data_IF_267357117925
#
_entry.id   IF_267357117925
#
_cell.length_a   1.000
_cell.length_b   1.000
_cell.length_c   1.000
_cell.angle_alpha   90.00
_cell.angle_beta   90.00
_cell.angle_gamma   90.00
#
_symmetry.space_group_name_H-M   'P 1'
#
loop_
_entity.id
_entity.type
_entity.pdbx_description
1 polymer ?
#
# COMPACT_ATOMS: atom_id res chain seq x y z
N UNK A 1 -38.01 66.76 -24.05
CA UNK A 1 -38.67 65.66 -23.07
C UNK A 1 -38.98 64.60 -23.62
N UNK A 2 -37.92 63.54 -23.49
CA UNK A 2 -38.69 61.91 -24.21
C UNK A 2 -38.22 61.16 -23.04
N UNK A 3 -39.16 60.33 -22.68
CA UNK A 3 -38.99 59.25 -21.70
C UNK A 3 -38.87 58.20 -22.40
N UNK A 4 -38.06 57.52 -22.42
CA UNK A 4 -37.70 56.09 -23.03
C UNK A 4 -38.05 55.11 -21.65
N UNK A 5 -38.94 53.88 -22.30
CA UNK A 5 -39.37 53.08 -21.46
C UNK A 5 -37.95 51.80 -21.48
N UNK A 6 -37.46 51.27 -20.31
CA UNK A 6 -36.59 50.15 -20.05
C UNK A 6 -37.34 49.07 -20.02
N UNK A 7 -37.74 47.80 -21.07
CA UNK A 7 -38.57 46.79 -20.84
C UNK A 7 -37.63 45.40 -20.18
N UNK A 8 -37.52 45.61 -18.98
CA UNK A 8 -36.44 44.59 -18.58
C UNK A 8 -36.84 42.88 -19.10
N UNK A 9 -36.09 42.45 -19.78
CA UNK A 9 -36.49 40.72 -20.25
C UNK A 9 -35.55 39.79 -19.26
N UNK A 10 -36.54 38.97 -18.32
CA UNK A 10 -36.37 38.20 -17.90
C UNK A 10 -36.10 36.58 -18.56
N UNK A 11 -34.65 36.45 -18.69
CA UNK A 11 -34.08 35.70 -19.08
C UNK A 11 -34.54 34.37 -17.86
N UNK A 12 -35.30 33.10 -18.07
CA UNK A 12 -35.22 31.94 -17.16
C UNK A 12 -34.22 31.12 -18.16
N UNK A 13 -33.53 31.13 -17.37
CA UNK A 13 -32.48 29.89 -17.80
C UNK A 13 -32.84 28.69 -17.62
N UNK A 14 -33.35 27.79 -18.58
CA UNK A 14 -33.44 26.59 -17.81
C UNK A 14 -32.44 25.48 -17.57
N UNK A 15 -31.76 25.51 -16.29
CA UNK A 15 -30.63 24.64 -15.54
C UNK A 15 -31.18 23.34 -16.28
N UNK A 16 -30.73 22.45 -17.37
CA UNK A 16 -30.58 21.22 -17.30
C UNK A 16 -30.40 20.78 -16.02
N UNK A 17 -31.05 19.85 -15.45
CA UNK A 17 -30.01 18.90 -14.29
C UNK A 17 -30.08 17.30 -15.10
N UNK A 18 -28.61 18.05 -15.47
CA UNK A 18 -28.31 15.94 -15.78
C UNK A 18 -28.42 15.28 -14.91
N UNK A 19 -29.57 14.61 -14.78
CA UNK A 19 -29.26 13.13 -14.05
C UNK A 19 -28.83 12.19 -14.39
N UNK A 20 -27.57 12.38 -14.45
CA UNK A 20 -26.83 10.72 -14.63
C UNK A 20 -27.85 9.83 -14.13
N UNK A 21 -27.84 9.29 -14.85
CA UNK A 21 -28.84 7.35 -13.94
C UNK A 21 -27.40 6.60 -13.39
N UNK A 22 -28.34 6.67 -12.09
CA UNK A 22 -27.20 6.19 -10.87
C UNK A 22 -27.21 4.64 -11.41
N UNK A 23 -25.49 4.55 -11.03
CA UNK A 23 -25.51 2.90 -11.76
C UNK A 23 -25.88 1.91 -10.90
N UNK A 24 -25.82 0.28 -11.26
CA UNK A 24 -26.44 -0.44 -10.35
C UNK A 24 -25.48 -0.60 -9.19
N UNK A 25 -26.11 -0.64 -8.33
CA UNK A 25 -25.64 -1.08 -6.69
C UNK A 25 -25.74 -2.56 -6.20
N UNK A 26 -25.07 -2.95 -5.97
CA UNK A 26 -24.58 -4.05 -5.38
C UNK A 26 -24.67 -4.30 -3.89
N UNK A 27 -25.49 -5.24 -3.20
CA UNK A 27 -25.30 -5.49 -1.77
C UNK A 27 -24.83 -6.58 -1.60
N UNK A 28 -24.34 -7.13 -0.53
CA UNK A 28 -23.73 -8.61 -0.48
C UNK A 28 -23.87 -8.73 0.36
N UNK A 29 -24.33 -10.23 1.22
CA UNK A 29 -24.37 -10.65 2.40
C UNK A 29 -23.78 -11.80 2.52
N UNK A 30 -23.23 -12.26 3.66
CA UNK A 30 -22.66 -13.77 3.75
C UNK A 30 -23.40 -14.35 4.53
N UNK A 31 -23.51 -15.70 4.82
CA UNK A 31 -23.95 -16.68 6.28
C UNK A 31 -23.06 -15.82 7.18
N UNK A 32 -21.95 -15.67 7.50
CA UNK A 32 -21.10 -15.34 8.23
C UNK A 32 -20.81 -13.72 7.95
N UNK A 33 -20.81 -13.38 9.29
CA UNK A 33 -20.66 -12.08 9.60
C UNK A 33 -19.57 -11.33 9.82
N UNK A 34 -18.59 -11.91 10.46
CA UNK A 34 -16.88 -12.02 10.45
C UNK A 34 -16.24 -12.73 8.79
N UNK A 35 -17.17 -12.69 7.83
CA UNK A 35 -16.28 -13.19 7.00
C UNK A 35 -15.62 -14.33 6.76
N UNK A 36 -15.56 -15.22 8.15
CA UNK A 36 -14.19 -16.10 8.34
C UNK A 36 -14.71 -17.01 8.04
N UNK A 37 -14.09 -18.63 7.53
CA UNK A 37 -14.55 -19.78 7.52
C UNK A 37 -13.73 -20.30 7.78
N UNK A 38 -14.18 -21.95 7.81
CA UNK A 38 -12.91 -22.90 7.95
C UNK A 38 -12.87 -23.77 6.30
N UNK A 39 -11.86 -24.06 6.27
CA UNK A 39 -11.30 -24.52 4.83
C UNK A 39 -12.20 -25.86 4.32
N UNK A 40 -12.66 -26.01 4.03
CA UNK A 40 -13.54 -27.23 3.01
C UNK A 40 -15.22 -26.58 3.31
N UNK A 41 -15.53 -25.74 4.37
CA UNK A 41 -16.66 -25.20 4.81
C UNK A 41 -17.48 -24.35 3.25
N UNK A 42 -18.88 -24.25 2.96
CA UNK A 42 -19.37 -23.65 1.87
C UNK A 42 -19.55 -22.28 2.59
N UNK A 43 -19.34 -21.57 1.79
CA UNK A 43 -19.28 -19.84 2.09
C UNK A 43 -20.69 -19.22 0.67
N UNK A 44 -21.66 -18.96 1.20
CA UNK A 44 -22.99 -18.53 0.61
C UNK A 44 -22.62 -17.03 0.57
N UNK A 45 -23.13 -16.28 -0.93
CA UNK A 45 -23.24 -14.89 -0.98
C UNK A 45 -24.10 -14.67 -1.47
N UNK A 46 -24.97 -14.07 -0.64
CA UNK A 46 -26.48 -13.66 -1.33
C UNK A 46 -26.43 -12.31 -1.85
N UNK A 47 -26.65 -11.95 -3.06
CA UNK A 47 -26.51 -10.69 -3.49
C UNK A 47 -27.77 -9.91 -4.04
N UNK A 48 -27.84 -8.54 -4.12
CA UNK A 48 -28.91 -8.57 -4.19
C UNK A 48 -28.39 -6.98 -4.94
N UNK A 49 -28.89 -6.85 -6.43
CA UNK A 49 -28.67 -6.09 -7.43
C UNK A 49 -29.70 -4.34 -7.18
N UNK A 50 -29.25 -3.32 -7.01
CA UNK A 50 -30.25 -2.16 -6.87
C UNK A 50 -29.89 -0.86 -7.81
N UNK A 51 -31.47 -0.17 -8.28
CA UNK A 51 -30.73 0.56 -8.76
C UNK A 51 -31.86 2.05 -8.60
N UNK A 52 -31.28 3.12 -8.29
CA UNK A 52 -31.84 4.03 -7.43
C UNK A 52 -32.76 3.61 -6.13
N UNK A 53 -32.23 2.46 -5.13
CA UNK A 53 -32.64 1.80 -4.26
C UNK A 53 -33.96 0.68 -4.34
N UNK A 54 -34.33 0.48 -5.92
CA UNK A 54 -35.25 -0.39 -6.15
C UNK A 54 -34.43 -1.39 -7.00
N UNK A 55 -34.94 -2.80 -6.34
CA UNK A 55 -34.63 -3.97 -7.12
C UNK A 55 -34.75 -3.96 -8.52
N UNK A 56 -33.53 -4.45 -9.54
CA UNK A 56 -33.56 -5.04 -10.36
C UNK A 56 -34.29 -5.74 -11.39
N UNK A 57 -35.26 -5.47 -12.13
CA UNK A 57 -35.85 -7.30 -12.60
C UNK A 57 -36.00 -7.80 -13.42
N UNK A 58 -35.08 -7.64 -14.48
CA UNK A 58 -34.40 -7.69 -15.66
C UNK A 58 -32.76 -7.18 -16.03
N UNK A 59 -32.38 -7.77 -16.79
CA UNK A 59 -31.12 -7.30 -17.45
C UNK A 59 -29.74 -9.09 -16.74
N UNK A 60 -28.38 -8.41 -16.84
CA UNK A 60 -27.55 -9.34 -16.39
C UNK A 60 -26.38 -9.10 -15.72
N UNK A 61 -25.89 -9.46 -15.05
CA UNK A 61 -24.55 -9.07 -14.00
C UNK A 61 -24.04 -10.62 -13.91
N UNK A 62 -22.43 -10.27 -14.68
CA UNK A 62 -21.52 -11.49 -14.70
C UNK A 62 -21.11 -11.88 -13.40
N UNK A 63 -20.92 -13.22 -12.54
CA UNK A 63 -20.18 -13.38 -11.49
C UNK A 63 -19.14 -13.90 -11.57
N UNK A 64 -18.06 -13.87 -11.12
CA UNK A 64 -16.91 -14.35 -11.29
C UNK A 64 -16.63 -14.85 -9.84
N UNK A 65 -16.41 -16.32 -9.65
CA UNK A 65 -15.77 -16.50 -7.87
C UNK A 65 -14.55 -17.11 -8.13
N UNK A 66 -13.42 -17.01 -7.57
CA UNK A 66 -11.85 -16.93 -7.67
C UNK A 66 -11.12 -17.00 -6.23
N UNK A 67 -10.27 -17.84 -6.21
CA UNK A 67 -8.66 -17.36 -5.51
C UNK A 67 -8.22 -16.54 -4.82
N UNK A 68 -8.32 -14.91 -5.86
CA UNK A 68 -7.01 -14.21 -6.36
C UNK A 68 -6.38 -14.57 -7.38
N UNK A 69 -6.49 -16.06 -8.11
CA UNK A 69 -4.94 -16.64 -8.52
C UNK A 69 -5.81 -17.43 -9.91
N UNK A 70 -5.49 -18.41 -9.71
CA UNK A 70 -5.84 -19.41 -11.28
C UNK A 70 -7.17 -20.06 -11.15
N UNK A 71 -7.21 -20.37 -9.55
CA UNK A 71 -8.80 -21.21 -9.68
C UNK A 71 -9.70 -20.28 -9.23
N UNK A 72 -10.79 -20.67 -10.31
CA UNK A 72 -11.67 -19.88 -11.37
C UNK A 72 -12.96 -21.16 -10.71
N UNK A 73 -13.34 -20.80 -9.60
CA UNK A 73 -14.66 -22.37 -9.28
C UNK A 73 -15.78 -21.63 -10.46
N UNK A 74 -16.71 -20.46 -10.48
CA UNK A 74 -17.04 -20.07 -11.05
C UNK A 74 -17.52 -19.17 -11.81
N UNK A 75 -18.11 -18.72 -13.34
CA UNK A 75 -17.92 -17.90 -14.43
C UNK A 75 -18.94 -18.04 -14.63
N UNK A 76 -20.02 -17.82 -14.15
CA UNK A 76 -21.29 -17.26 -14.85
C UNK A 76 -21.97 -16.08 -15.50
N UNK A 77 -22.90 -15.65 -15.85
CA UNK A 77 -24.06 -14.68 -16.76
C UNK A 77 -25.72 -15.07 -15.80
N UNK A 78 -25.58 -14.12 -14.68
CA UNK A 78 -26.86 -14.41 -13.99
C UNK A 78 -28.32 -13.32 -14.54
N UNK A 79 -29.10 -13.94 -15.31
CA UNK A 79 -30.31 -13.06 -15.20
C UNK A 79 -31.26 -12.72 -14.45
N UNK A 80 -31.05 -11.42 -14.07
CA UNK A 80 -31.59 -10.72 -13.10
C UNK A 80 -33.54 -10.72 -13.48
N UNK A 81 -34.06 -11.29 -14.20
CA UNK A 81 -35.38 -11.60 -14.40
C UNK A 81 -35.81 -12.99 -13.73
N UNK A 82 -34.68 -13.76 -13.73
CA UNK A 82 -35.13 -15.19 -13.24
C UNK A 82 -34.98 -15.17 -11.51
N UNK A 83 -34.38 -14.09 -10.80
CA UNK A 83 -34.56 -13.77 -9.42
C UNK A 83 -33.66 -12.67 -8.83
N UNK A 84 -33.90 -11.89 -8.08
CA UNK A 84 -33.12 -11.02 -7.63
C UNK A 84 -33.70 -10.65 -6.17
N UNK A 85 -32.57 -11.05 -5.00
CA UNK A 85 -31.64 -11.44 -4.54
C UNK A 85 -31.27 -12.95 -5.69
N UNK A 86 -30.05 -13.14 -5.64
CA UNK A 86 -29.68 -14.48 -6.43
C UNK A 86 -28.14 -14.94 -4.98
N UNK A 87 -28.29 -16.06 -4.86
CA UNK A 87 -26.94 -16.46 -4.78
C UNK A 87 -25.95 -17.37 -5.32
N UNK A 88 -24.72 -17.23 -4.80
CA UNK A 88 -23.76 -17.69 -5.26
C UNK A 88 -23.12 -18.53 -4.58
N UNK A 89 -22.56 -19.56 -4.61
CA UNK A 89 -21.55 -20.82 -3.15
C UNK A 89 -20.29 -21.08 -3.69
N UNK A 90 -19.56 -20.98 -3.03
CA UNK A 90 -17.96 -21.97 -3.22
C UNK A 90 -17.38 -21.90 -2.08
N UNK A 91 -16.46 -22.90 -2.33
CA UNK A 91 -15.72 -23.41 -0.65
C UNK A 91 -14.08 -23.42 -1.04
N UNK A 92 -12.77 -23.16 -0.15
CA UNK A 92 -11.37 -23.28 -0.14
C UNK A 92 -11.12 -24.73 0.63
N UNK A 93 -9.85 -25.52 -0.30
CA UNK A 93 -9.80 -26.60 0.49
C UNK A 93 -8.40 -26.38 1.15
N UNK A 94 -8.31 -25.21 0.33
CA UNK A 94 -6.50 -24.56 1.51
C UNK A 94 -6.77 -23.50 2.47
N UNK A 95 -5.82 -23.17 3.48
CA UNK A 95 -5.69 -21.36 3.59
C UNK A 95 -5.88 -20.71 2.44
N UNK A 96 -6.95 -19.46 2.56
CA UNK A 96 -7.00 -18.46 1.69
C UNK A 96 -8.22 -17.71 1.56
N UNK A 97 -8.05 -17.16 0.52
CA UNK A 97 -9.24 -16.18 0.06
C UNK A 97 -10.24 -16.33 -0.98
N UNK A 98 -11.36 -16.36 -0.99
CA UNK A 98 -12.42 -16.66 -2.13
C UNK A 98 -12.84 -14.96 -2.60
N UNK A 99 -12.97 -14.46 -3.46
CA UNK A 99 -13.10 -13.73 -3.86
C UNK A 99 -14.73 -13.60 -5.11
N UNK A 100 -15.69 -12.91 -4.46
CA UNK A 100 -17.12 -13.18 -5.40
C UNK A 100 -16.49 -11.66 -6.59
N UNK A 101 -16.35 -11.58 -7.68
CA UNK A 101 -16.48 -10.49 -8.80
C UNK A 101 -17.36 -10.40 -9.54
N UNK A 102 -18.44 -8.86 -9.29
CA UNK A 102 -19.85 -9.02 -9.86
C UNK A 102 -19.42 -7.96 -10.89
N UNK A 103 -19.67 -7.90 -12.15
CA UNK A 103 -19.67 -6.92 -13.18
C UNK A 103 -21.24 -7.03 -14.20
N UNK A 104 -21.65 -5.53 -14.56
CA UNK A 104 -22.48 -5.51 -15.62
C UNK A 104 -22.07 -4.45 -15.96
N UNK A 105 -22.52 -3.86 -17.05
CA UNK A 105 -22.85 -2.30 -18.08
C UNK A 105 -22.65 -1.31 -17.29
N UNK A 106 -23.39 -1.10 -16.47
CA UNK A 106 -23.37 0.06 -15.30
C UNK A 106 -23.02 -0.10 -14.05
N UNK A 107 -22.20 -1.19 -13.60
CA UNK A 107 -21.75 -1.12 -12.04
C UNK A 107 -20.55 -2.44 -11.52
N UNK A 108 -19.53 -2.13 -11.14
CA UNK A 108 -18.42 -3.70 -10.69
C UNK A 108 -18.82 -3.63 -8.88
N UNK A 109 -18.40 -4.35 -8.65
CA UNK A 109 -18.09 -4.86 -7.02
C UNK A 109 -17.71 -6.29 -6.98
N UNK A 110 -16.54 -5.96 -6.15
CA UNK A 110 -15.82 -7.23 -5.76
C UNK A 110 -16.11 -7.48 -3.78
N UNK A 111 -16.06 -8.64 -3.92
CA UNK A 111 -16.21 -9.48 -2.24
C UNK A 111 -15.75 -10.57 -1.96
N UNK A 112 -14.47 -10.14 -0.72
CA UNK A 112 -14.16 -11.11 -0.42
C UNK A 112 -14.34 -11.81 0.92
N UNK A 113 -13.84 -13.80 1.39
CA UNK A 113 -14.06 -14.11 2.50
C UNK A 113 -12.92 -15.06 2.50
N UNK A 114 -12.50 -14.87 4.25
CA UNK A 114 -11.28 -15.55 4.40
C UNK A 114 -11.55 -16.94 4.64
N UNK A 115 -10.65 -17.67 4.36
CA UNK A 115 -10.57 -19.23 4.73
C UNK A 115 -9.05 -19.40 5.34
N UNK A 116 -9.71 -19.70 7.26
CA UNK A 116 -8.48 -19.97 8.07
C UNK A 116 -7.12 -19.36 7.70
N UNK A 117 -7.33 -17.71 7.41
CA UNK A 117 -6.24 -16.62 7.08
C UNK A 117 -5.09 -16.80 7.95
N UNK A 118 -5.11 -17.43 9.04
CA UNK A 118 -3.91 -17.33 10.27
C UNK A 118 -2.86 -18.39 9.54
N UNK A 119 -3.69 -19.62 8.78
CA UNK A 119 -3.06 -20.52 8.39
C UNK A 119 -2.38 -20.50 6.74
N UNK A 120 -2.24 -19.03 6.78
CA UNK A 120 -1.52 -18.80 5.39
C UNK A 120 -0.13 -19.01 5.29
N UNK A 121 0.58 -19.62 4.75
CA UNK A 121 1.81 -20.16 4.52
C UNK A 121 2.52 -18.91 3.39
N UNK A 122 3.91 -18.28 4.10
CA UNK A 122 4.19 -17.51 2.35
C UNK A 122 4.80 -18.70 1.24
N UNK A 123 4.64 -18.32 0.18
CA UNK A 123 5.28 -18.67 -1.10
C UNK A 123 7.12 -18.23 -1.26
N UNK A 124 7.24 -17.21 -0.91
CA UNK A 124 8.92 -16.92 -0.86
C UNK A 124 9.85 -17.84 0.28
N UNK A 125 10.49 -18.30 -0.22
CA UNK A 125 11.35 -18.86 0.64
C UNK A 125 12.55 -17.77 1.37
N UNK A 126 13.02 -18.42 2.47
CA UNK A 126 13.60 -17.48 3.54
C UNK A 126 15.07 -18.24 3.01
N UNK A 127 16.16 -16.84 2.55
CA UNK A 127 17.18 -17.25 2.00
C UNK A 127 18.14 -17.52 3.40
N UNK A 128 19.22 -18.30 3.11
CA UNK A 128 19.59 -18.88 4.77
C UNK A 128 20.72 -18.03 5.19
N UNK A 129 21.60 -16.92 3.79
CA UNK A 129 21.92 -15.72 4.33
C UNK A 129 21.29 -14.26 4.39
N UNK A 130 20.27 -14.31 4.87
CA UNK A 130 19.41 -13.60 4.66
C UNK A 130 19.84 -11.96 5.84
N UNK A 131 20.14 -12.80 6.60
CA UNK A 131 20.39 -11.60 7.69
C UNK A 131 21.80 -11.09 7.90
N UNK A 132 22.79 -12.27 7.06
CA UNK A 132 24.18 -11.85 6.82
C UNK A 132 23.78 -10.72 5.35
N UNK A 133 23.87 -11.21 4.20
CA UNK A 133 23.18 -10.10 3.11
C UNK A 133 23.20 -8.87 3.68
N UNK A 134 21.95 -8.15 4.98
CA UNK A 134 21.62 -7.48 5.08
C UNK A 134 22.56 -6.29 5.95
N UNK A 135 23.02 -7.32 7.07
CA UNK A 135 24.45 -6.86 7.57
C UNK A 135 25.12 -6.07 7.15
N UNK A 136 25.61 -7.43 5.92
CA UNK A 136 26.68 -6.81 5.57
C UNK A 136 26.62 -5.33 4.49
N UNK A 137 25.42 -5.61 3.81
CA UNK A 137 24.96 -4.50 2.85
C UNK A 137 25.20 -2.80 3.35
N UNK A 138 24.64 -3.23 4.87
CA UNK A 138 24.51 -1.98 5.91
C UNK A 138 25.85 -1.43 5.99
N UNK A 139 26.96 -2.35 6.41
CA UNK A 139 28.14 -2.20 6.98
C UNK A 139 28.86 -1.87 5.85
N UNK A 140 28.58 -2.34 4.31
CA UNK A 140 28.98 -2.12 3.22
C UNK A 140 28.93 -0.49 3.46
N UNK A 141 27.61 -0.12 3.11
CA UNK A 141 26.94 1.03 2.68
C UNK A 141 27.67 2.35 3.69
N UNK A 142 28.01 1.63 4.80
CA UNK A 142 28.54 2.81 5.95
C UNK A 142 29.79 2.88 5.69
N UNK A 143 30.84 2.16 5.01
CA UNK A 143 32.17 2.20 5.09
C UNK A 143 32.27 2.93 3.20
N UNK A 144 31.73 2.84 2.23
CA UNK A 144 31.76 2.68 0.98
C UNK A 144 31.40 4.24 0.29
N UNK A 145 30.18 4.42 1.27
CA UNK A 145 29.73 6.21 0.81
C UNK A 145 29.24 6.85 2.32
N UNK A 146 29.90 7.92 2.19
CA UNK A 146 29.77 8.71 3.22
C UNK A 146 27.97 9.24 3.15
N UNK A 147 27.98 9.37 4.56
CA UNK A 147 25.98 9.65 4.84
C UNK A 147 25.75 10.75 4.57
N UNK A 148 26.36 12.00 3.71
CA UNK A 148 26.28 13.25 3.17
C UNK A 148 24.76 13.43 3.04
N UNK A 149 24.53 13.89 4.59
CA UNK A 149 22.94 14.33 5.35
C UNK A 149 22.61 15.47 4.82
N UNK A 150 21.90 15.93 4.23
CA UNK A 150 21.52 17.35 3.75
C UNK A 150 20.53 17.69 4.29
N UNK A 151 20.11 19.33 4.96
CA UNK A 151 19.03 19.71 5.03
C UNK A 151 18.49 21.10 5.15
N UNK A 152 17.55 21.39 4.35
CA UNK A 152 17.31 23.01 3.58
C UNK A 152 15.98 23.07 4.02
N UNK A 153 15.99 24.18 5.25
CA UNK A 153 14.94 24.36 5.34
C UNK A 153 13.76 25.26 4.42
N UNK A 154 12.54 24.93 4.15
CA UNK A 154 11.28 25.10 3.31
C UNK A 154 10.70 25.97 3.92
N UNK A 155 11.01 27.72 4.08
CA UNK A 155 10.02 28.85 4.98
C UNK A 155 9.07 29.07 4.34
N UNK A 156 8.11 28.54 3.04
CA UNK A 156 6.83 28.56 2.68
C UNK A 156 6.15 27.38 3.03
N UNK A 157 6.91 26.14 3.99
CA UNK A 157 5.59 25.66 4.64
C UNK A 157 6.08 25.28 6.04
N UNK A 158 6.80 26.41 6.78
CA UNK A 158 7.24 26.19 7.81
C UNK A 158 6.15 27.47 8.13
N UNK A 159 5.65 27.14 9.71
CA UNK A 159 5.11 27.85 10.66
C UNK A 159 5.54 28.20 12.16
N UNK A 160 4.62 28.75 12.61
CA UNK A 160 4.90 29.12 14.17
C UNK A 160 5.06 28.40 14.84
N UNK A 161 4.73 27.10 14.39
CA UNK A 161 4.54 25.85 15.30
C UNK A 161 5.35 25.01 14.79
N UNK A 162 6.15 24.62 13.96
CA UNK A 162 7.12 23.90 13.22
C UNK A 162 7.88 24.76 12.19
N UNK A 163 9.12 23.92 11.99
CA UNK A 163 9.89 24.16 10.43
C UNK A 163 9.70 23.06 9.90
N UNK A 164 9.91 23.29 9.00
CA UNK A 164 9.53 22.13 7.50
C UNK A 164 10.98 22.62 7.29
N UNK A 165 11.97 20.90 6.27
CA UNK A 165 12.94 20.65 6.05
C UNK A 165 12.48 19.74 4.59
N UNK A 166 13.56 20.23 3.72
CA UNK A 166 13.76 18.87 2.78
C UNK A 166 15.24 18.39 3.07
N UNK A 167 15.18 17.17 3.24
CA UNK A 167 16.51 16.29 3.66
C UNK A 167 16.70 15.38 2.79
N UNK A 168 18.37 14.68 2.75
CA UNK A 168 18.61 13.53 1.35
C UNK A 168 20.00 13.12 2.48
N UNK A 169 19.88 11.97 1.59
CA UNK A 169 20.77 10.92 2.20
C UNK A 169 21.59 10.48 0.97
N UNK A 170 22.97 10.47 1.19
CA UNK A 170 23.62 9.33 -0.37
C UNK A 170 23.61 8.23 0.40
N UNK A 171 23.48 7.38 -1.14
CA UNK A 171 23.43 6.03 -0.98
C UNK A 171 24.02 5.19 -2.27
N UNK A 172 24.09 3.93 -2.45
CA UNK A 172 24.49 3.43 -3.62
C UNK A 172 24.17 4.51 -4.93
N UNK A 173 24.93 4.74 -5.62
CA UNK A 173 24.81 5.41 -7.04
C UNK A 173 23.86 6.24 -7.06
N UNK A 174 23.08 6.90 -5.99
CA UNK A 174 21.57 7.94 -5.40
C UNK A 174 21.96 8.83 -4.39
N UNK A 175 20.87 9.15 -4.27
CA UNK A 175 20.36 9.71 -3.18
C UNK A 175 18.86 9.27 -2.96
N UNK A 176 18.72 9.24 -1.83
CA UNK A 176 17.20 8.98 -0.92
C UNK A 176 16.66 10.61 -0.49
N UNK A 177 15.86 11.11 -0.72
CA UNK A 177 14.89 12.34 -0.79
C UNK A 177 13.51 12.24 0.39
N UNK A 178 13.59 13.33 0.91
CA UNK A 178 12.37 13.19 2.14
C UNK A 178 12.05 14.13 2.54
N UNK A 179 11.21 14.66 3.34
CA UNK A 179 10.68 16.10 4.43
C UNK A 179 10.64 15.57 5.76
N UNK A 180 10.98 16.39 6.42
CA UNK A 180 11.46 16.52 7.99
C UNK A 180 10.00 17.42 8.36
N UNK A 181 8.98 17.32 9.45
CA UNK A 181 8.92 18.68 10.07
C UNK A 181 9.48 18.42 11.69
N UNK A 182 9.78 19.89 12.00
CA UNK A 182 10.51 19.69 13.48
C UNK A 182 9.45 20.64 14.21
N UNK A 183 9.36 20.34 15.84
CA UNK A 183 8.66 21.63 16.42
C UNK A 183 9.38 22.82 16.10
N UNK A 184 9.21 23.91 16.92
CA UNK A 184 9.80 25.29 17.05
C UNK A 184 10.29 25.38 18.15
N UNK A 185 9.29 25.02 19.58
CA UNK A 185 9.27 25.10 21.15
C UNK A 185 10.11 24.38 21.60
N UNK A 186 11.57 24.26 21.15
CA UNK A 186 12.62 23.62 22.17
C UNK A 186 12.50 23.02 23.57
N UNK A 187 11.93 23.78 24.28
CA UNK A 187 10.99 24.03 25.79
C UNK A 187 10.30 22.22 26.25
N UNK A 188 9.94 21.66 25.15
CA UNK A 188 8.79 20.08 25.13
C UNK A 188 10.28 19.61 24.84
N UNK A 189 11.44 19.64 23.97
CA UNK A 189 11.91 18.49 23.49
C UNK A 189 12.57 17.61 25.12
N UNK A 190 12.91 16.32 24.02
CA UNK A 190 12.67 15.46 23.24
C UNK A 190 11.46 15.26 22.78
N UNK A 191 10.87 15.29 21.39
CA UNK A 191 9.68 14.69 20.73
C UNK A 191 9.56 13.40 20.10
N UNK A 192 8.38 12.88 20.27
CA UNK A 192 8.38 11.60 19.29
C UNK A 192 8.39 11.87 17.97
N UNK A 193 8.21 10.48 16.91
CA UNK A 193 8.76 10.46 15.91
C UNK A 193 8.00 9.87 14.97
N UNK A 194 7.15 10.13 14.07
CA UNK A 194 6.33 9.38 13.05
C UNK A 194 7.02 9.54 11.68
N UNK A 195 7.58 8.23 11.39
CA UNK A 195 8.74 7.99 10.18
C UNK A 195 7.35 7.42 8.81
N UNK A 196 7.68 8.06 7.94
CA UNK A 196 6.69 7.01 6.70
C UNK A 196 7.89 6.96 5.94
N UNK A 197 6.71 6.07 4.48
CA UNK A 197 7.44 6.36 3.57
C UNK A 197 6.32 6.26 1.74
N UNK A 198 6.78 6.64 1.23
CA UNK A 198 5.99 6.76 -0.14
C UNK A 198 4.59 5.31 -0.56
N UNK A 199 3.69 5.60 -1.06
CA UNK A 199 3.20 4.83 -1.98
C UNK A 199 3.42 4.82 -2.87
N UNK A 200 3.04 3.73 -3.73
CA UNK A 200 3.03 3.90 -5.33
C UNK A 200 2.63 4.56 -6.11
N UNK A 201 3.24 4.83 -7.05
CA UNK A 201 2.57 5.88 -8.33
C UNK A 201 2.74 7.09 -7.65
N UNK A 202 2.54 8.00 -8.90
CA UNK A 202 4.02 9.38 -9.42
C UNK A 202 3.19 10.74 -8.13
N UNK A 203 1.58 10.57 -7.76
CA UNK A 203 0.85 11.30 -7.09
C UNK A 203 1.63 11.11 -5.48
N UNK A 204 2.11 9.83 -5.32
CA UNK A 204 2.47 9.44 -3.86
C UNK A 204 3.32 10.17 -3.08
N UNK A 205 3.99 9.97 -3.46
CA UNK A 205 5.49 11.46 -3.33
C UNK A 205 5.80 12.50 -2.95
N UNK A 206 4.32 13.42 -3.38
CA UNK A 206 4.29 14.50 -3.02
C UNK A 206 3.69 14.97 -1.50
N UNK A 207 3.17 13.34 -0.78
CA UNK A 207 2.37 13.86 -0.11
C UNK A 207 2.55 14.52 1.19
N UNK A 208 2.04 16.32 1.18
CA UNK A 208 2.76 16.86 2.51
C UNK A 208 2.48 16.60 3.51
N UNK A 209 2.57 16.56 4.18
CA UNK A 209 2.81 15.88 5.36
C UNK A 209 2.27 16.68 6.83
N UNK A 210 2.47 18.03 5.88
CA UNK A 210 2.15 18.83 7.26
C UNK A 210 3.20 18.62 8.03
N UNK A 211 3.01 19.79 9.23
CA UNK A 211 4.05 19.17 10.63
C UNK A 211 2.73 19.54 11.52
N UNK A 212 3.41 19.19 13.02
CA UNK A 212 2.64 19.06 14.30
C UNK A 212 3.35 20.19 15.11
N UNK A 213 2.81 20.74 16.35
CA UNK A 213 3.76 21.14 17.35
C UNK A 213 3.92 20.62 18.54
N UNK A 214 4.29 19.26 18.44
CA UNK A 214 4.67 18.26 19.50
C UNK A 214 4.94 16.82 19.08
N UNK A 215 5.09 16.65 17.79
CA UNK A 215 5.50 15.79 16.95
C UNK A 215 6.99 15.76 15.81
N UNK A 216 8.04 15.39 15.28
CA UNK A 216 8.24 15.52 14.62
C UNK A 216 8.34 14.54 13.09
N UNK A 217 7.53 14.72 12.25
CA UNK A 217 7.10 14.05 10.92
C UNK A 217 8.28 14.31 9.93
N UNK A 218 8.55 12.39 9.62
CA UNK A 218 9.39 12.41 8.50
C UNK A 218 8.92 11.18 7.18
N UNK A 219 9.11 11.80 6.27
CA UNK A 219 8.58 11.38 4.89
C UNK A 219 9.72 10.81 3.75
N UNK A 220 9.82 9.87 3.40
CA UNK A 220 10.20 9.36 2.56
C UNK A 220 9.69 9.26 0.87
N UNK A 221 9.95 9.99 0.05
CA UNK A 221 10.28 9.27 -1.68
C UNK A 221 11.05 7.91 -1.61
N UNK A 222 10.67 7.10 -2.44
CA UNK A 222 11.27 5.82 -2.78
C UNK A 222 12.34 6.46 -4.32
N UNK A 223 11.52 7.71 -5.09
CA UNK A 223 11.85 7.97 -6.22
C UNK A 223 13.28 8.48 -6.34
N UNK A 224 14.04 9.16 -7.26
CA UNK A 224 15.36 9.39 -7.74
C UNK A 224 15.61 10.94 -7.86
N UNK A 225 14.62 11.73 -7.40
CA UNK A 225 14.17 12.84 -7.07
C UNK A 225 13.74 13.54 -5.41
N UNK A 226 14.02 15.10 -5.33
CA UNK A 226 13.34 15.59 -4.85
C UNK A 226 12.21 15.66 -5.05
N UNK A 227 11.33 15.28 -3.82
CA UNK A 227 9.80 16.03 -3.39
C UNK A 227 9.63 16.76 -3.66
N UNK A 228 8.12 17.57 -4.93
CA UNK A 228 8.08 18.76 -4.36
C UNK A 228 6.08 18.65 -3.92
N UNK A 229 5.47 19.41 -3.40
CA UNK A 229 4.25 19.80 -3.48
C UNK A 229 3.56 20.47 -4.28
N UNK A 230 4.45 21.04 -5.55
CA UNK A 230 3.54 21.54 -6.85
C UNK A 230 4.13 20.39 -7.80
N UNK A 231 3.96 19.51 -7.54
CA UNK A 231 4.47 18.02 -8.33
C UNK A 231 3.90 18.43 -10.14
N UNK A 232 2.61 18.48 -9.65
CA UNK A 232 1.55 18.74 -11.18
C UNK A 232 2.49 19.77 -12.21
N UNK A 233 2.64 20.49 -11.53
CA UNK A 233 3.27 21.73 -12.87
C UNK A 233 4.82 21.64 -13.12
N UNK A 234 5.49 20.95 -12.82
CA UNK A 234 7.07 20.61 -12.78
C UNK A 234 6.99 19.55 -13.57
N UNK A 235 6.21 19.00 -14.58
CA UNK A 235 6.59 17.58 -15.49
C UNK A 235 7.11 16.09 -14.72
N UNK A 236 6.74 16.01 -13.12
CA UNK A 236 7.08 15.14 -12.64
C UNK A 236 6.23 13.71 -13.35
N UNK A 237 5.08 13.74 -13.84
CA UNK A 237 4.87 12.71 -14.33
C UNK A 237 5.39 11.78 -16.07
N UNK A 238 5.62 12.94 -16.22
CA UNK A 238 6.49 12.45 -17.65
C UNK A 238 7.64 12.30 -17.17
N UNK A 239 8.60 12.99 -15.88
CA UNK A 239 9.69 11.84 -15.31
C UNK A 239 9.30 10.78 -14.91
N UNK A 240 8.48 10.15 -14.23
CA UNK A 240 8.12 9.23 -13.76
C UNK A 240 8.07 8.05 -14.99
N UNK A 241 6.82 8.78 -15.68
CA UNK A 241 6.64 7.21 -17.43
C UNK A 241 7.84 7.08 -17.97
N UNK A 242 8.78 8.48 -17.89
CA UNK A 242 10.24 8.51 -18.91
C UNK A 242 11.15 7.02 -17.84
N UNK A 243 11.19 6.77 -16.53
CA UNK A 243 11.79 6.26 -16.27
C UNK A 243 11.13 4.74 -16.25
N UNK A 244 10.13 4.85 -15.98
CA UNK A 244 9.39 3.23 -16.32
C UNK A 244 9.84 2.69 -17.66
N UNK A 245 9.55 3.47 -18.51
CA UNK A 245 10.29 2.83 -19.76
C UNK A 245 11.61 2.59 -19.90
N UNK A 246 12.45 3.60 -19.62
CA UNK A 246 13.87 3.39 -19.13
C UNK A 246 13.82 1.66 -18.41
N UNK A 247 12.99 1.19 -17.75
CA UNK A 247 13.67 0.56 -16.59
C UNK A 247 13.20 -0.53 -18.11
N UNK A 248 12.10 -0.79 -18.25
CA UNK A 248 11.15 -1.72 -19.06
C UNK A 248 11.98 -1.92 -20.50
N UNK A 249 12.67 -1.08 -21.05
CA UNK A 249 13.59 -1.27 -22.00
C UNK A 249 14.78 -1.94 -21.76
N UNK A 250 15.24 -1.63 -20.55
CA UNK A 250 16.63 -2.36 -19.53
C UNK A 250 16.36 -3.60 -19.40
N UNK A 251 15.10 -4.14 -18.68
CA UNK A 251 15.64 -5.45 -17.77
C UNK A 251 14.27 -5.90 -18.22
N UNK A 252 13.16 -5.62 -19.09
CA UNK A 252 11.76 -6.37 -19.46
C UNK A 252 11.23 -6.17 -18.33
N UNK A 253 11.02 -5.59 -17.36
CA UNK A 253 9.72 -5.49 -16.02
C UNK A 253 8.73 -4.91 -15.97
N UNK A 254 8.44 -3.97 -16.79
CA UNK A 254 7.99 -3.08 -16.80
C UNK A 254 7.54 -1.84 -16.06
N UNK A 255 8.34 -2.09 -15.28
CA UNK A 255 8.19 -0.73 -14.18
C UNK A 255 9.38 -1.20 -13.02
N UNK A 256 9.85 0.47 -12.15
CA UNK A 256 10.56 0.55 -11.37
C UNK A 256 10.81 -0.47 -10.58
N UNK A 257 9.36 -0.63 -10.07
CA UNK A 257 9.63 -1.04 -8.69
C UNK A 257 9.85 -2.74 -8.66
N UNK A 258 9.73 -3.18 -10.03
CA UNK A 258 10.59 -4.99 -10.26
C UNK A 258 11.78 -4.74 -10.86
N UNK A 259 12.46 -3.52 -11.35
CA UNK A 259 13.64 -3.16 -12.13
C UNK A 259 14.80 -3.88 -11.29
N UNK A 260 15.74 -4.92 -11.81
CA UNK A 260 17.42 -4.83 -11.77
C UNK A 260 17.04 -6.24 -10.70
N UNK A 261 15.93 -7.02 -10.40
CA UNK A 261 16.16 -8.56 -10.32
C UNK A 261 16.29 -9.60 -11.35
N UNK A 262 16.51 -9.00 -12.55
CA UNK A 262 16.86 -10.29 -13.70
C UNK A 262 18.28 -10.19 -13.76
N UNK A 263 19.17 -9.20 -12.74
CA UNK A 263 20.42 -8.93 -12.93
C UNK A 263 21.15 -9.59 -11.69
N UNK A 264 20.67 -8.70 -10.71
CA UNK A 264 20.88 -9.15 -9.57
C UNK A 264 20.39 -8.63 -8.17
N UNK A 265 20.49 -9.11 -7.24
CA UNK A 265 19.56 -8.67 -5.63
C UNK A 265 20.23 -6.77 -5.51
N UNK A 266 21.70 -6.92 -5.83
CA UNK A 266 22.19 -5.01 -5.44
C UNK A 266 21.75 -4.24 -6.64
N UNK A 267 21.23 -5.08 -7.78
CA UNK A 267 20.74 -4.25 -8.43
C UNK A 267 19.40 -3.39 -8.74
N UNK A 268 18.49 -4.67 -7.71
CA UNK A 268 17.14 -4.31 -7.76
C UNK A 268 17.15 -2.72 -7.29
N UNK A 269 16.11 -1.99 -7.86
CA UNK A 269 15.52 -0.19 -7.79
C UNK A 269 15.58 -0.10 -6.38
N UNK A 270 14.80 -1.46 -5.47
CA UNK A 270 14.60 -0.66 -3.69
C UNK A 270 15.93 -1.33 -2.73
N UNK A 271 17.00 -2.02 -3.66
CA UNK A 271 18.13 -2.06 -2.60
C UNK A 271 18.86 -0.53 -2.06
N UNK A 272 19.92 0.43 -2.89
CA UNK A 272 19.96 1.59 -2.53
C UNK A 272 18.89 2.45 -1.79
N UNK A 273 17.54 2.08 -2.31
CA UNK A 273 16.84 3.20 -1.61
C UNK A 273 16.58 2.55 0.00
N UNK A 274 15.86 1.37 0.10
CA UNK A 274 15.88 0.73 1.56
C UNK A 274 17.19 1.13 2.24
N UNK A 275 18.65 1.07 1.77
CA UNK A 275 19.57 1.47 3.03
C UNK A 275 19.70 2.48 2.80
N UNK A 276 19.48 3.47 1.81
CA UNK A 276 19.57 4.79 1.79
C UNK A 276 18.28 5.60 3.01
N UNK A 277 17.30 4.83 3.25
CA UNK A 277 15.86 5.19 4.03
C UNK A 277 16.52 4.71 5.97
N UNK A 278 17.03 3.53 5.74
CA UNK A 278 17.22 2.98 6.64
C UNK A 278 18.66 3.67 7.43
N UNK A 279 19.75 4.02 6.84
CA UNK A 279 20.75 4.52 7.82
C UNK A 279 19.47 6.40 7.77
N UNK A 280 18.99 6.66 7.11
CA UNK A 280 18.01 7.92 7.86
C UNK A 280 17.71 8.11 9.19
N UNK A 281 16.70 6.61 8.92
CA UNK A 281 16.43 6.29 10.14
C UNK A 281 17.32 6.27 11.33
N UNK A 282 18.72 5.61 10.93
CA UNK A 282 19.84 5.88 12.18
C UNK A 282 19.94 7.49 12.74
N UNK A 283 20.14 8.32 11.16
CA UNK A 283 20.41 9.67 11.37
C UNK A 283 19.12 10.57 12.32
N UNK A 284 18.03 10.12 12.17
CA UNK A 284 16.66 11.01 12.77
C UNK A 284 17.07 10.50 14.28
N UNK A 285 17.32 9.45 14.61
CA UNK A 285 17.73 8.85 15.89
C UNK A 285 18.39 8.96 16.68
N UNK A 286 19.45 9.46 16.01
CA UNK A 286 20.62 10.52 16.79
C UNK A 286 20.32 11.72 17.11
N UNK A 287 19.39 12.09 16.63
CA UNK A 287 18.66 14.04 16.88
C UNK A 287 18.51 14.29 18.32
N UNK A 288 19.35 15.09 18.75
CA UNK A 288 19.40 15.62 20.64
C UNK A 288 17.42 16.15 20.92
N UNK A 289 16.63 16.28 19.93
CA UNK A 289 15.36 16.71 19.71
C UNK A 289 14.22 15.36 19.87
N UNK A 290 15.28 14.15 19.64
CA UNK A 290 14.17 12.88 19.34
C UNK A 290 14.31 12.36 20.48
N UNK A 291 13.09 11.89 21.07
CA UNK A 291 13.06 10.83 21.88
C UNK A 291 12.43 9.23 21.20
N UNK A 292 13.57 8.34 21.20
CA UNK A 292 13.92 7.34 21.28
C UNK A 292 12.70 6.11 21.67
N UNK A 293 12.15 6.62 22.68
CA UNK A 293 10.78 5.60 23.47
C UNK A 293 9.66 5.90 22.41
N UNK A 294 9.64 6.77 21.71
CA UNK A 294 8.32 7.50 20.92
C UNK A 294 8.62 7.69 19.28
N UNK A 295 9.31 6.58 18.69
CA UNK A 295 9.45 6.53 17.51
C UNK A 295 8.87 5.24 16.50
N UNK A 296 8.13 5.84 15.78
CA UNK A 296 7.02 5.08 15.22
C UNK A 296 7.05 5.40 13.78
N UNK A 297 6.76 4.05 13.39
CA UNK A 297 6.59 3.81 11.49
C UNK A 297 4.90 3.87 11.32
N UNK A 298 4.20 4.33 10.00
CA UNK A 298 3.26 4.30 9.45
C UNK A 298 3.61 4.20 7.80
N UNK A 299 3.09 3.07 7.27
CA UNK A 299 2.64 3.48 6.02
C UNK A 299 1.76 2.81 5.05
N UNK A 300 1.33 3.23 3.93
CA UNK A 300 0.12 2.52 3.45
C UNK A 300 1.16 2.10 1.72
N UNK A 301 0.79 0.84 1.47
CA UNK A 301 0.61 0.03 -0.12
C UNK A 301 1.94 -0.29 -0.15
N UNK A 302 2.97 0.12 -0.75
CA UNK A 302 4.39 0.37 -0.94
C UNK A 302 5.14 0.41 -0.11
N UNK A 303 4.60 1.57 0.93
CA UNK A 303 4.85 2.11 2.20
C UNK A 303 4.91 1.06 3.62
N UNK A 304 3.98 0.41 3.41
CA UNK A 304 3.35 -0.12 3.93
C UNK A 304 4.49 -1.49 3.92
N UNK A 305 4.78 -2.02 2.63
CA UNK A 305 6.14 -2.85 2.66
C UNK A 305 7.22 -2.34 2.90
N UNK A 306 7.44 -1.08 2.80
CA UNK A 306 9.12 -0.60 3.70
C UNK A 306 8.78 -0.93 5.09
N UNK A 307 7.51 -0.75 5.50
CA UNK A 307 7.31 -0.86 6.64
C UNK A 307 8.11 -1.93 7.30
N UNK A 308 7.73 -3.12 6.65
CA UNK A 308 8.10 -4.67 7.11
C UNK A 308 9.45 -4.43 6.84
N UNK A 309 9.93 -3.67 5.72
CA UNK A 309 12.01 -3.67 5.98
C UNK A 309 12.60 -2.82 6.66
N UNK A 310 11.94 -1.92 6.82
CA UNK A 310 13.07 -0.56 7.92
C UNK A 310 12.14 -1.18 9.69
N UNK A 311 11.52 -1.78 10.15
CA UNK A 311 11.06 -2.47 11.39
C UNK A 311 11.88 -3.89 11.20
N UNK A 312 11.67 -4.56 10.30
CA UNK A 312 12.56 -5.64 10.27
C UNK A 312 14.20 -5.55 10.76
N UNK A 313 14.74 -4.77 9.66
CA UNK A 313 16.16 -4.00 9.87
C UNK A 313 16.76 -3.42 10.86
N UNK A 314 15.74 -2.40 11.36
CA UNK A 314 16.33 -1.15 12.44
C UNK A 314 15.52 -1.57 13.70
N UNK A 315 15.72 -1.55 14.77
CA UNK A 315 15.65 -1.27 16.13
C UNK A 315 15.07 -0.24 16.80
N UNK A 316 15.46 0.69 16.13
CA UNK A 316 14.68 2.41 16.35
C UNK A 316 13.51 2.42 16.72
N UNK A 317 12.39 1.72 15.88
CA UNK A 317 10.82 1.60 15.86
C UNK A 317 10.27 1.07 17.16
N UNK A 318 9.57 1.31 18.15
CA UNK A 318 8.76 1.17 18.77
C UNK A 318 7.32 0.80 18.78
N UNK A 319 6.78 1.00 17.77
CA UNK A 319 5.68 0.56 17.42
C UNK A 319 4.98 1.10 15.50
N UNK A 320 4.90 0.57 14.87
CA UNK A 320 4.56 0.10 13.52
C UNK A 320 2.60 -0.10 13.36
N UNK A 321 2.46 0.45 12.08
CA UNK A 321 1.19 0.55 11.76
C UNK A 321 1.23 0.72 10.01
N UNK A 322 1.28 -0.96 9.55
CA UNK A 322 0.85 -0.73 7.68
C UNK A 322 -0.42 -1.28 7.42
N UNK A 323 -0.98 -0.08 6.70
CA UNK A 323 -2.10 0.03 5.76
C UNK A 323 -2.11 -0.82 4.29
N UNK A 324 -2.53 -1.97 4.27
CA UNK A 324 -2.71 -2.52 2.74
C UNK A 324 -1.42 -2.59 2.29
N UNK A 325 -0.51 -3.43 3.35
CA UNK A 325 0.83 -3.68 2.60
C UNK A 325 0.83 -4.04 1.43
N UNK A 326 1.92 -3.44 0.12
CA UNK A 326 2.78 -4.09 -0.88
C UNK A 326 3.93 -5.03 -0.28
N UNK A 327 4.56 -5.40 -1.61
CA UNK A 327 6.00 -6.23 -1.50
C UNK A 327 5.65 -7.20 -0.48
N UNK A 328 4.53 -7.98 -0.51
CA UNK A 328 4.99 -8.89 0.77
C UNK A 328 4.19 -10.81 -0.35
N UNK A 329 4.81 -11.53 0.35
CA UNK A 329 4.63 -12.89 -0.45
C UNK A 329 4.80 -13.15 -1.98
N UNK A 330 5.63 -12.33 -2.66
CA UNK A 330 6.22 -11.86 -3.83
C UNK A 330 6.00 -13.27 -4.69
N UNK A 331 6.15 -14.49 -4.00
CA UNK A 331 5.82 -16.04 -4.98
C UNK A 331 4.58 -16.60 -4.44
N UNK A 332 3.93 -15.72 -3.80
CA UNK A 332 2.48 -16.53 -3.52
C UNK A 332 2.17 -17.37 -4.90
N UNK A 333 2.16 -17.31 -6.25
CA UNK A 333 1.89 -18.69 -7.50
C UNK A 333 2.71 -19.78 -6.88
N UNK A 334 3.76 -19.71 -6.25
CA UNK A 334 4.27 -21.04 -6.09
C UNK A 334 2.96 -22.01 -5.35
N UNK A 335 2.24 -21.38 -4.51
CA UNK A 335 1.35 -21.67 -3.56
C UNK A 335 -0.46 -21.78 -4.57
N UNK A 336 -0.31 -21.70 -5.28
CA UNK A 336 -1.56 -21.25 -6.68
C UNK A 336 -2.36 -20.10 -6.17
N UNK A 337 -1.72 -19.10 -5.62
CA UNK A 337 -2.66 -18.13 -5.58
C UNK A 337 -2.09 -16.75 -6.35
N UNK A 338 -2.54 -15.54 -6.37
CA UNK A 338 -1.79 -14.46 -6.61
C UNK A 338 -0.52 -13.87 -5.96
N UNK A 339 0.45 -13.65 -6.48
CA UNK A 339 1.77 -13.00 -5.47
C UNK A 339 1.24 -11.80 -5.31
N UNK A 340 2.07 -11.10 -4.00
CA UNK A 340 2.10 -10.04 -3.44
C UNK A 340 2.31 -8.57 -4.47
N UNK A 341 1.89 -7.64 -4.39
CA UNK A 341 2.67 -6.41 -5.10
C UNK A 341 4.04 -6.14 -4.96
N UNK A 342 4.94 -5.93 -5.55
CA UNK A 342 4.68 -6.19 -6.87
C UNK A 342 4.33 -7.22 -8.68
N UNK A 343 4.99 -7.65 -7.77
CA UNK A 343 4.82 -9.40 -8.47
C UNK A 343 5.88 -9.89 -9.18
N UNK A 344 7.20 -9.50 -8.87
CA UNK A 344 8.40 -9.29 -9.67
C UNK A 344 8.94 -10.63 -10.42
N UNK A 345 8.43 -11.95 -10.40
CA UNK A 345 8.78 -13.07 -10.84
C UNK A 345 7.76 -12.63 -12.22
N UNK A 346 6.64 -12.38 -11.95
CA UNK A 346 5.42 -12.78 -13.13
C UNK A 346 5.49 -11.53 -13.73
N UNK A 347 6.08 -10.83 -13.72
CA UNK A 347 5.97 -8.91 -13.78
C UNK A 347 7.43 -8.98 -15.32
N UNK A 348 8.72 -10.10 -15.20
CA UNK A 348 9.65 -10.25 -15.93
C UNK A 348 9.41 -11.24 -17.19
N UNK A 349 10.37 -11.01 -17.93
CA UNK A 349 10.31 -12.31 -19.48
C UNK A 349 10.67 -13.33 -19.07
N UNK A 350 9.90 -14.45 -19.74
CA UNK A 350 9.95 -16.04 -19.09
C UNK A 350 11.65 -16.37 -18.84
N UNK A 351 12.49 -16.02 -19.83
CA UNK A 351 14.13 -16.06 -19.72
C UNK A 351 14.86 -16.15 -18.99
N UNK A 352 14.21 -14.40 -17.68
CA UNK A 352 14.87 -14.04 -16.77
C UNK A 352 14.16 -14.66 -15.03
N UNK A 353 13.25 -15.32 -15.30
CA UNK A 353 11.95 -15.71 -14.24
C UNK A 353 12.55 -16.13 -12.76
N UNK A 354 13.46 -17.06 -13.58
CA UNK A 354 14.34 -17.88 -12.62
C UNK A 354 15.27 -17.29 -11.60
N UNK A 355 16.08 -15.84 -12.46
CA UNK A 355 17.01 -15.10 -11.75
C UNK A 355 15.98 -14.19 -10.60
N UNK A 356 15.29 -13.42 -10.99
CA UNK A 356 14.11 -13.16 -10.37
C UNK A 356 13.67 -14.10 -9.27
N UNK A 357 13.55 -15.54 -9.34
CA UNK A 357 13.08 -16.43 -8.03
C UNK A 357 14.29 -16.28 -7.02
N UNK A 358 15.69 -16.55 -7.85
CA UNK A 358 16.66 -16.36 -7.21
C UNK A 358 16.42 -15.35 -5.90
N UNK A 359 16.91 -13.71 -6.15
CA UNK A 359 16.73 -12.78 -6.06
C UNK A 359 15.34 -12.02 -5.08
N UNK A 360 14.26 -12.24 -5.61
CA UNK A 360 13.18 -11.49 -5.13
C UNK A 360 12.91 -11.78 -3.74
N UNK A 361 13.11 -13.27 -2.89
CA UNK A 361 13.26 -13.60 -1.47
C UNK A 361 14.09 -12.67 -0.91
N UNK A 362 14.89 -12.00 -1.43
CA UNK A 362 15.57 -10.79 -0.39
C UNK A 362 14.73 -9.51 0.09
N UNK A 363 14.30 -9.39 -0.94
CA UNK A 363 12.55 -8.07 -0.71
C UNK A 363 11.63 -8.70 -0.68
N UNK A 364 11.37 -9.23 -0.05
CA UNK A 364 9.98 -10.10 0.47
C UNK A 364 9.57 -9.68 1.29
N UNK A 365 8.73 -8.97 2.09
CA UNK A 365 8.44 -8.35 3.06
C UNK A 365 7.95 -9.48 4.09
N UNK A 366 7.16 -10.87 4.03
CA UNK A 366 6.96 -11.40 4.42
C UNK A 366 8.68 -12.27 5.56
N UNK A 367 9.49 -11.99 4.86
CA UNK A 367 10.83 -12.79 5.43
C UNK A 367 11.75 -11.54 6.32
N UNK A 368 10.97 -10.49 6.49
CA UNK A 368 11.77 -9.15 7.14
C UNK A 368 10.54 -9.66 8.59
N UNK A 369 9.46 -9.67 7.90
CA UNK A 369 8.31 -10.26 8.99
C UNK A 369 8.68 -10.65 10.32
N UNK A 370 9.38 -11.36 10.59
CA UNK A 370 9.78 -12.18 11.46
C UNK A 370 11.16 -12.05 12.31
N UNK A 371 11.19 -10.89 11.59
CA UNK A 371 12.70 -9.85 12.32
C UNK A 371 12.20 -8.81 12.93
N UNK A 372 10.78 -8.34 13.25
CA UNK A 372 10.26 -7.17 13.57
C UNK A 372 9.95 -6.98 15.15
N UNK A 373 10.71 -6.31 15.68
CA UNK A 373 10.61 -6.57 17.52
C UNK A 373 9.75 -5.34 18.05
N UNK A 374 9.07 -4.76 17.52
CA UNK A 374 8.06 -3.52 17.98
C UNK A 374 6.33 -4.24 18.14
N UNK A 375 5.92 -3.90 18.34
CA UNK A 375 4.10 -4.09 18.32
C UNK A 375 3.99 -3.23 16.83
N UNK A 376 3.15 -4.85 16.56
CA UNK A 376 2.63 -3.69 14.82
C UNK A 376 1.32 -3.92 14.83
N UNK A 377 0.43 -3.34 13.90
CA UNK A 377 -1.15 -2.94 13.01
C UNK A 377 -1.50 -3.45 11.85
N UNK A 378 -1.87 -4.10 11.30
CA UNK A 378 -1.61 -4.27 9.72
C UNK A 378 -3.48 -3.95 9.84
N UNK A 379 -3.73 -3.29 8.52
CA UNK A 379 -5.31 -2.79 7.80
C UNK A 379 -5.32 -3.73 6.40
N UNK A 380 -5.83 -4.80 6.63
CA UNK A 380 -6.25 -5.63 5.03
C UNK A 380 -7.33 -5.12 4.60
N UNK A 381 -7.56 -5.05 3.20
CA UNK A 381 -8.81 -5.31 2.36
C UNK A 381 -8.96 -6.30 2.11
N UNK A 382 -10.19 -6.75 2.44
CA UNK A 382 -11.10 -8.32 1.82
C UNK A 382 -10.99 -8.51 -0.04
N UNK A 383 -11.40 -7.59 -0.41
CA UNK A 383 -11.69 -7.44 -1.83
C UNK A 383 -10.91 -6.55 -2.78
N UNK A 384 -9.55 -6.37 -1.72
CA UNK A 384 -8.21 -5.71 -2.28
C UNK A 384 -7.51 -6.56 -3.51
N UNK A 385 -7.27 -6.08 -4.95
CA UNK A 385 -6.76 -6.43 -6.12
C UNK A 385 -5.70 -6.44 -6.16
N UNK A 386 -4.91 -5.15 -5.61
CA UNK A 386 -3.95 -4.52 -5.67
C UNK A 386 -2.69 -5.24 -4.84
N UNK A 387 -3.02 -4.84 -3.39
CA UNK A 387 -2.63 -5.71 -2.03
C UNK A 387 -3.42 -7.01 -1.17
N UNK A 388 -3.28 -7.79 -2.57
CA UNK A 388 -4.03 -9.00 -2.23
C UNK A 388 -4.42 -9.93 -0.98
N UNK A 389 -4.98 -9.99 0.04
CA UNK A 389 -5.33 -10.26 1.32
C UNK A 389 -4.27 -11.50 1.34
N UNK A 390 -4.10 -12.50 1.05
CA UNK A 390 -3.41 -13.69 0.45
C UNK A 390 -2.15 -13.33 0.97
N UNK A 391 -1.56 -12.46 0.87
CA UNK A 391 -0.12 -11.77 0.40
C UNK A 391 0.21 -11.12 1.91
N UNK A 392 -1.02 -10.44 2.11
CA UNK A 392 -1.35 -9.64 3.24
C UNK A 392 -0.86 -10.23 5.23
N UNK A 393 -1.77 -11.83 4.79
CA UNK A 393 -2.04 -12.75 5.82
C UNK A 393 -0.90 -13.42 5.93
N UNK A 394 0.07 -13.83 4.58
CA UNK A 394 1.12 -14.42 4.56
C UNK A 394 2.10 -13.47 5.51
N UNK A 395 2.47 -12.36 5.07
CA UNK A 395 3.34 -11.81 5.84
C UNK A 395 2.94 -11.21 7.38
N UNK A 396 1.92 -11.40 7.69
CA UNK A 396 1.74 -10.91 9.32
C UNK A 396 1.59 -12.51 9.82
N UNK A 397 1.44 -12.98 9.48
CA UNK A 397 1.92 -14.62 9.93
C UNK A 397 3.29 -14.55 10.04
N UNK A 398 4.00 -14.25 9.68
CA UNK A 398 5.46 -14.39 10.35
C UNK A 398 5.87 -13.84 11.18
N UNK A 399 5.09 -12.56 11.41
CA UNK A 399 5.36 -11.79 12.26
C UNK A 399 5.51 -12.53 14.05
N UNK A 400 6.59 -12.64 14.56
CA UNK A 400 6.64 -13.02 15.98
C UNK A 400 6.42 -12.62 17.34
N UNK A 401 6.26 -11.27 17.59
CA UNK A 401 5.71 -10.51 18.41
C UNK A 401 4.28 -10.45 19.08
N UNK A 402 3.97 -10.92 20.59
CA UNK A 402 2.80 -10.70 20.74
C UNK A 402 2.27 -9.81 20.19
N UNK A 403 2.31 -8.40 21.01
CA UNK A 403 1.38 -7.21 20.40
C UNK A 403 1.21 -7.10 19.07
N UNK A 404 0.28 -8.02 18.14
CA UNK A 404 -0.14 -7.98 16.95
C UNK A 404 -1.60 -8.21 16.33
N UNK A 405 -1.48 -7.15 15.43
CA UNK A 405 -3.17 -7.13 15.16
C UNK A 405 -3.54 -7.06 13.97
N UNK A 406 -4.76 -7.06 13.29
CA UNK A 406 -5.24 -7.19 11.95
C UNK A 406 -6.34 -6.43 12.10
N UNK A 407 -6.55 -5.40 11.20
CA UNK A 407 -7.83 -5.06 10.65
C UNK A 407 -8.64 -5.09 9.55
N UNK A 408 -9.44 -5.85 9.64
CA UNK A 408 -10.55 -6.21 8.36
C UNK A 408 -11.29 -5.23 7.90
N UNK A 409 -11.12 -5.11 6.75
CA UNK A 409 -11.46 -4.06 5.69
C UNK A 409 -12.78 -5.06 4.39
N UNK A 410 -13.65 -5.20 5.19
CA UNK A 410 -14.60 -6.29 4.64
C UNK A 410 -15.59 -5.45 3.73
N UNK A 411 -15.53 -6.34 2.64
CA UNK A 411 -15.78 -5.87 1.33
C UNK A 411 -15.49 -4.32 0.86
N UNK A 412 -14.03 -3.88 1.71
CA UNK A 412 -13.35 -2.95 1.03
C UNK A 412 -12.31 -3.60 -0.10
N UNK A 413 -11.64 -2.77 -0.89
CA UNK A 413 -10.61 -3.35 -1.79
C UNK A 413 -9.34 -2.19 -1.57
N UNK A 414 -8.54 -1.88 -2.20
CA UNK A 414 -7.23 -1.25 -1.72
C UNK A 414 -7.25 0.03 -1.44
N UNK A 415 -8.57 0.99 -1.52
CA UNK A 415 -8.78 2.23 -0.75
C UNK A 415 -9.56 1.98 0.94
N UNK A 416 -9.07 0.79 1.86
CA UNK A 416 -9.98 0.22 3.46
C UNK A 416 -8.87 1.31 4.09
N UNK A 417 -7.48 1.57 3.98
CA UNK A 417 -7.18 2.43 4.93
C UNK A 417 -7.56 3.61 5.12
N UNK A 418 -8.26 4.53 4.49
CA UNK A 418 -9.03 5.40 5.14
C UNK A 418 -9.98 5.55 6.59
N UNK A 419 -10.32 4.50 6.19
CA UNK A 419 -11.23 3.90 7.56
C UNK A 419 -10.23 3.70 9.15
N UNK A 420 -9.44 3.03 8.60
CA UNK A 420 -8.36 2.66 9.80
C UNK A 420 -7.34 3.79 10.02
N UNK A 421 -6.69 4.40 9.39
CA UNK A 421 -6.14 5.76 9.57
C UNK A 421 -6.14 6.88 11.13
N UNK A 422 -7.42 6.70 11.59
CA UNK A 422 -7.60 7.23 12.44
C UNK A 422 -7.62 6.72 13.78
N UNK A 423 -8.18 5.43 13.73
CA UNK A 423 -8.03 4.26 14.70
C UNK A 423 -6.66 3.57 15.08
N UNK A 424 -5.92 3.49 14.19
CA UNK A 424 -4.33 2.87 14.11
C UNK A 424 -3.43 3.84 14.71
N UNK A 425 -3.79 4.95 13.86
CA UNK A 425 -2.76 6.10 14.68
C UNK A 425 -3.17 6.84 15.91
N UNK A 426 -4.46 6.29 16.37
CA UNK A 426 -4.63 6.76 18.09
C UNK A 426 -4.10 5.36 18.39
N UNK A 427 -3.91 4.19 18.05
CA UNK A 427 -3.02 3.28 18.74
C UNK A 427 -1.33 3.55 18.45
N UNK A 428 -0.96 3.78 17.39
CA UNK A 428 0.47 4.35 17.12
C UNK A 428 0.81 4.96 18.22
N UNK A 429 0.16 6.35 18.52
CA UNK A 429 0.37 7.42 19.39
C UNK A 429 0.20 7.16 20.71
N UNK A 430 -0.38 5.80 20.97
CA UNK A 430 -0.82 5.98 22.83
C UNK A 430 0.60 6.36 23.60
N UNK A 431 0.65 6.92 24.94
CA UNK A 431 1.16 6.63 25.67
C UNK A 431 1.53 5.65 26.50
#
# INVERSE_FOLDING_TARGET
MKTGSFSLAVLTAWSAVNVFAAGLEFAIANDHTNLLYKVGEEAAFTVTVTRDGKPVTGGFVDAKLDNYGPNVQLSNRVDLAKGNPFSVKGRLAEPGFLRLTLSAKDGKKAWGVGYEPEKIEKGSPSPDDFDAFWADARAKLAKEVPLDAQMTKVPERSTADFDYYRISFATYGRRVYGYMSVPTDKSKAPYPVEFSVSAAGFGSWTNDMGGEKDLIKVFFSVYPWAPHWDWQSLGFKAAYDYMNEAYDRRFGCGRYCTAGLSVSRENYFFYPVLLGIDRAVDWVAARPDVDRSRFWYQGTSQGGGFGFYLTGLNRTFTRAAFFVPAITDTMGYKKGRMSGWPRPVESHREEDRTTVEKWAPYFDGANFASRITCPVRVAVGFADPTCVPCAVYAAYNEIKVADKGIAHGFGMGHGCFGKFYEELGKWLRRK
#
